data_IF_185552455925
#
_entry.id   IF_185552455925
#
_cell.length_a   1.000
_cell.length_b   1.000
_cell.length_c   1.000
_cell.angle_alpha   90.00
_cell.angle_beta   90.00
_cell.angle_gamma   90.00
#
_symmetry.space_group_name_H-M   'P 1'
#
loop_
_entity.id
_entity.type
_entity.pdbx_description
1 polymer ?
#
# COMPACT_ATOMS: atom_id res chain seq x y z
N UNK A 1 -5.02 5.26 -3.97
CA UNK A 1 -5.04 3.71 -4.69
C UNK A 1 -6.06 2.79 -3.82
N UNK A 2 -6.60 1.61 -4.50
CA UNK A 2 -7.66 0.87 -3.18
C UNK A 2 -5.99 -0.42 -2.63
N UNK A 3 -6.80 -0.99 -1.86
CA UNK A 3 -5.71 -2.20 -1.65
C UNK A 3 -6.11 -3.57 -2.79
N UNK A 4 -4.62 -3.92 -2.98
CA UNK A 4 -4.50 -4.49 -3.84
C UNK A 4 -3.97 -5.93 -4.05
N UNK A 5 -4.68 -7.03 -4.21
CA UNK A 5 -4.21 -8.32 -3.69
C UNK A 5 -2.45 -9.07 -4.28
N UNK A 6 -2.18 -9.42 -3.80
CA UNK A 6 -0.76 -10.13 -3.87
C UNK A 6 -1.08 -11.25 -4.83
N UNK A 7 -0.32 -10.92 -6.12
CA UNK A 7 0.03 -12.41 -7.17
C UNK A 7 0.68 -13.35 -6.74
N UNK A 8 0.44 -13.94 -6.02
CA UNK A 8 0.61 -15.73 -6.05
C UNK A 8 0.36 -17.03 -6.45
N UNK A 9 -0.48 -16.37 -7.80
CA UNK A 9 -0.93 -17.59 -8.73
C UNK A 9 0.77 -18.27 -9.13
N UNK A 10 0.54 -19.69 -9.31
CA UNK A 10 1.57 -20.61 -9.83
C UNK A 10 2.75 -20.32 -10.56
N UNK A 11 2.24 -19.93 -12.15
CA UNK A 11 3.01 -19.15 -12.66
C UNK A 11 3.44 -17.55 -12.62
N UNK A 12 2.78 -17.03 -12.11
CA UNK A 12 3.70 -15.80 -11.27
C UNK A 12 4.17 -15.94 -10.29
N UNK A 13 4.38 -16.87 -9.44
CA UNK A 13 5.43 -17.36 -8.48
C UNK A 13 6.77 -17.62 -8.80
N UNK A 14 6.90 -18.13 -10.07
CA UNK A 14 7.97 -18.71 -10.82
C UNK A 14 9.21 -17.45 -10.87
N UNK A 15 8.44 -16.56 -10.55
CA UNK A 15 9.60 -15.32 -10.64
C UNK A 15 9.95 -15.34 -9.08
N UNK A 16 10.16 -16.12 -8.11
CA UNK A 16 10.62 -16.31 -7.46
C UNK A 16 11.58 -18.14 -7.24
N UNK A 17 11.59 -18.66 -8.49
CA UNK A 17 12.09 -19.74 -8.47
C UNK A 17 13.82 -19.40 -8.75
N UNK A 18 14.87 -20.63 -8.44
CA UNK A 18 16.33 -20.34 -8.60
C UNK A 18 16.32 -19.71 -9.91
N UNK A 19 15.97 -20.40 -10.92
CA UNK A 19 16.25 -20.10 -12.00
C UNK A 19 15.93 -18.77 -13.00
N UNK A 20 15.17 -18.05 -11.65
CA UNK A 20 14.68 -16.90 -12.53
C UNK A 20 15.66 -15.58 -12.04
N UNK A 21 16.55 -16.10 -11.43
CA UNK A 21 18.14 -15.26 -10.77
C UNK A 21 18.95 -15.15 -11.49
N UNK A 22 19.70 -16.39 -12.46
CA UNK A 22 20.09 -16.37 -13.72
C UNK A 22 19.52 -15.59 -14.50
N UNK A 23 18.49 -15.81 -14.92
CA UNK A 23 17.70 -15.37 -16.14
C UNK A 23 17.78 -13.47 -15.79
N UNK A 24 17.45 -13.12 -14.92
CA UNK A 24 16.83 -11.52 -14.52
C UNK A 24 18.62 -11.01 -14.34
N UNK A 25 19.85 -11.47 -13.98
CA UNK A 25 21.06 -11.43 -13.94
C UNK A 25 21.63 -11.00 -14.91
N UNK A 26 21.27 -11.70 -16.28
CA UNK A 26 22.09 -12.12 -17.59
C UNK A 26 20.72 -10.87 -18.40
N UNK A 27 19.97 -10.29 -18.21
CA UNK A 27 19.05 -9.09 -18.57
C UNK A 27 20.01 -7.49 -18.92
N UNK A 28 19.87 -7.02 -19.91
CA UNK A 28 19.87 -5.79 -20.31
C UNK A 28 19.14 -4.67 -18.79
N UNK A 29 20.23 -3.62 -18.60
CA UNK A 29 19.28 -2.65 -17.78
C UNK A 29 17.87 -2.59 -17.75
N UNK A 30 17.81 -2.03 -18.98
CA UNK A 30 15.84 -1.16 -18.96
C UNK A 30 15.33 -2.91 -19.31
N UNK A 31 15.44 -3.79 -19.54
CA UNK A 31 14.38 -5.17 -19.25
C UNK A 31 14.82 -5.63 -18.35
N UNK A 32 15.74 -5.67 -17.37
CA UNK A 32 15.90 -5.96 -15.69
C UNK A 32 14.91 -4.92 -15.35
N UNK A 33 14.80 -3.54 -15.49
CA UNK A 33 13.70 -2.70 -15.36
C UNK A 33 12.07 -3.13 -15.54
N UNK A 34 12.00 -3.68 -16.73
CA UNK A 34 10.20 -3.75 -17.01
C UNK A 34 10.34 -4.86 -16.54
N UNK A 35 11.01 -5.77 -16.44
CA UNK A 35 10.53 -7.21 -15.38
C UNK A 35 10.25 -6.89 -14.01
N UNK A 36 11.21 -5.64 -13.49
CA UNK A 36 10.70 -5.62 -11.95
C UNK A 36 9.65 -4.52 -11.67
N UNK A 37 9.15 -4.12 -12.95
CA UNK A 37 7.79 -3.18 -13.35
C UNK A 37 6.51 -3.88 -13.30
N UNK A 38 6.85 -5.17 -14.06
CA UNK A 38 5.67 -6.04 -14.37
C UNK A 38 5.17 -7.07 -13.13
N UNK A 39 6.84 -7.42 -12.23
CA UNK A 39 5.85 -8.13 -11.10
C UNK A 39 5.84 -7.55 -9.45
N UNK A 40 5.95 -6.43 -9.82
CA UNK A 40 5.89 -5.35 -8.79
C UNK A 40 4.95 -5.73 -7.43
N UNK A 41 3.58 -6.28 -8.31
CA UNK A 41 2.55 -6.65 -7.40
C UNK A 41 2.64 -8.68 -6.81
N UNK A 42 3.34 -8.58 -6.88
CA UNK A 42 3.76 -10.06 -6.28
C UNK A 42 4.45 -10.04 -5.07
N UNK A 43 4.50 -8.45 -4.63
CA UNK A 43 5.44 -8.76 -3.27
C UNK A 43 6.05 -7.29 -3.08
N UNK A 44 5.05 -5.97 -3.37
CA UNK A 44 5.22 -4.98 -3.19
C UNK A 44 3.61 -3.83 -3.42
N UNK A 45 3.73 -3.38 -2.16
CA UNK A 45 2.43 -2.34 -2.06
C UNK A 45 0.83 -3.33 -2.49
N UNK A 46 0.74 -4.35 -2.01
CA UNK A 46 0.02 -5.81 -2.31
C UNK A 46 -0.50 -6.42 -0.46
N UNK A 47 -1.39 -6.83 -0.63
CA UNK A 47 -2.08 -7.13 0.53
C UNK A 47 -2.77 -8.87 0.43
N UNK A 48 -2.64 -10.12 1.29
CA UNK A 48 -3.15 -10.86 1.27
C UNK A 48 -4.62 -11.07 1.10
N UNK A 49 -4.98 -11.77 0.16
CA UNK A 49 -6.82 -11.40 -0.75
C UNK A 49 -7.58 -11.72 0.85
N UNK A 50 -7.35 -12.65 1.72
CA UNK A 50 -8.22 -12.91 2.76
C UNK A 50 -8.15 -12.16 3.82
N UNK A 51 -6.53 -11.19 3.93
CA UNK A 51 -6.35 -10.21 4.41
C UNK A 51 -7.69 -8.99 4.07
N UNK A 52 -7.26 -8.45 2.66
CA UNK A 52 -8.52 -7.92 2.31
C UNK A 52 -9.88 -7.64 2.38
N UNK A 53 -10.88 -9.77 2.18
CA UNK A 53 -11.67 -9.31 2.48
C UNK A 53 -12.12 -9.29 3.96
N UNK A 54 -10.88 -9.57 5.10
CA UNK A 54 -11.42 -9.13 6.65
C UNK A 54 -11.72 -7.49 6.75
N UNK A 55 -10.71 -6.82 6.25
CA UNK A 55 -10.80 -5.75 6.17
C UNK A 55 -11.80 -5.56 5.34
N UNK A 56 -12.14 -5.18 4.73
CA UNK A 56 -13.62 -4.97 4.22
C UNK A 56 -14.96 -5.47 4.64
N UNK A 57 -14.78 -6.93 5.64
CA UNK A 57 -15.70 -6.88 6.25
C UNK A 57 -15.70 -6.28 7.87
N UNK A 58 -15.17 -5.78 8.11
CA UNK A 58 -14.82 -4.10 9.16
C UNK A 58 -15.52 -3.50 8.73
N UNK A 59 -15.66 -2.85 7.48
CA UNK A 59 -16.16 -1.52 6.78
C UNK A 59 -17.61 -1.18 7.03
N UNK A 60 -17.81 -2.67 6.38
CA UNK A 60 -19.17 -3.25 6.26
C UNK A 60 -20.46 -3.65 7.15
N UNK A 61 -19.83 -3.76 8.49
CA UNK A 61 -20.07 -4.04 9.86
C UNK A 61 -20.40 -2.52 10.22
N UNK A 62 -19.64 -1.70 9.68
CA UNK A 62 -19.58 -0.46 10.44
C UNK A 62 -21.25 0.52 9.55
N UNK A 63 -21.42 -0.20 8.46
CA UNK A 63 -22.62 0.52 7.31
C UNK A 63 -23.54 -0.37 7.85
N UNK A 64 -23.69 -1.58 8.32
CA UNK A 64 -25.08 -2.23 8.87
C UNK A 64 -25.16 -1.94 10.30
N UNK A 65 -24.17 -1.12 11.34
CA UNK A 65 -24.48 -1.00 12.11
C UNK A 65 -24.42 0.97 12.50
N UNK A 66 -24.27 1.52 11.57
CA UNK A 66 -24.26 3.10 11.58
C UNK A 66 -23.58 3.80 12.30
N UNK A 67 -22.25 2.81 13.26
CA UNK A 67 -21.33 3.67 13.82
C UNK A 67 -20.05 3.84 13.12
N UNK A 68 -19.55 4.50 12.66
CA UNK A 68 -18.61 4.89 11.93
C UNK A 68 -17.16 4.77 12.61
N UNK A 69 -16.68 3.90 13.34
CA UNK A 69 -15.35 3.82 13.72
C UNK A 69 -14.00 4.00 13.22
N UNK A 70 -14.11 2.96 12.39
CA UNK A 70 -12.88 3.26 11.08
C UNK A 70 -12.83 4.26 9.97
N UNK A 71 -11.76 4.89 8.82
CA UNK A 71 -12.04 5.44 7.86
C UNK A 71 -11.37 4.62 7.01
N UNK A 72 -11.60 4.36 5.82
CA UNK A 72 -10.91 4.00 4.83
C UNK A 72 -10.49 4.76 3.90
N UNK A 73 -9.35 5.56 4.17
CA UNK A 73 -9.31 7.21 3.48
C UNK A 73 -8.28 6.99 1.98
N UNK A 74 -8.43 6.01 0.99
CA UNK A 74 -8.14 5.72 -0.39
C UNK A 74 -7.56 7.37 -0.88
N UNK A 75 -6.51 7.31 -1.76
CA UNK A 75 -6.42 8.52 -2.87
C UNK A 75 -5.94 9.98 -2.06
N UNK A 76 -5.49 9.52 -0.69
CA UNK A 76 -5.13 10.50 0.44
C UNK A 76 -3.23 10.59 0.20
N UNK A 77 -2.26 11.61 0.22
CA UNK A 77 -1.34 11.89 0.12
C UNK A 77 -1.24 12.63 1.59
N UNK A 78 -0.20 12.41 2.25
CA UNK A 78 0.20 13.06 3.82
C UNK A 78 1.22 14.50 2.90
N UNK A 79 0.60 15.51 2.87
CA UNK A 79 1.58 17.01 2.55
C UNK A 79 2.34 17.37 3.92
N UNK A 80 1.87 17.87 5.14
CA UNK A 80 2.60 18.10 6.68
C UNK A 80 1.92 17.21 7.54
N UNK A 81 2.99 16.77 8.38
CA UNK A 81 2.81 16.00 9.70
C UNK A 81 3.29 17.29 10.49
N UNK A 82 2.65 17.71 11.72
CA UNK A 82 2.74 18.65 12.97
C UNK A 82 2.69 17.98 14.16
N UNK A 83 3.46 18.02 14.88
CA UNK A 83 3.23 17.48 16.72
C UNK A 83 3.05 18.74 17.04
N UNK A 84 2.25 18.41 17.95
CA UNK A 84 1.67 19.56 19.38
C UNK A 84 1.13 18.60 20.00
N UNK A 85 0.71 19.54 21.38
CA UNK A 85 0.04 19.18 22.29
C UNK A 85 -0.96 17.97 22.32
N UNK A 86 -1.66 18.32 21.65
CA UNK A 86 -2.89 17.12 21.51
C UNK A 86 -3.08 16.21 20.66
N UNK A 87 -1.18 15.94 20.26
CA UNK A 87 -1.50 14.98 18.94
C UNK A 87 -0.50 15.35 18.05
N UNK A 88 -0.50 14.73 16.76
CA UNK A 88 -0.11 15.04 15.56
C UNK A 88 -1.43 15.44 14.44
N UNK A 89 -1.37 16.41 14.12
CA UNK A 89 -1.96 16.68 12.85
C UNK A 89 -1.31 16.81 11.49
N UNK A 90 -2.36 16.23 10.75
CA UNK A 90 -1.65 15.43 9.20
C UNK A 90 -2.81 16.72 7.93
N UNK A 91 -1.93 17.02 7.40
CA UNK A 91 -2.77 17.96 6.30
C UNK A 91 -2.69 16.91 4.95
N UNK A 92 -3.91 16.87 4.79
CA UNK A 92 -4.49 15.43 3.90
C UNK A 92 -4.67 16.04 2.54
N UNK A 93 -4.16 15.60 1.47
CA UNK A 93 -4.54 15.89 -0.01
C UNK A 93 -5.15 15.28 -0.78
N UNK A 94 -6.49 15.42 -1.38
CA UNK A 94 -7.11 14.15 -2.10
C UNK A 94 -6.52 13.91 -3.36
N UNK A 95 -5.88 13.23 -4.03
CA UNK A 95 -5.01 13.08 -5.30
C UNK A 95 -5.88 13.06 -6.64
N UNK A 96 -7.20 12.68 -6.15
CA UNK A 96 -8.39 12.85 -7.24
C UNK A 96 -8.93 14.08 -7.35
N UNK A 97 -8.97 15.02 -6.36
CA UNK A 97 -10.18 16.04 -6.35
C UNK A 97 -9.17 17.37 -5.90
N UNK A 98 -8.15 17.33 -5.30
CA UNK A 98 -6.97 18.67 -5.07
C UNK A 98 -7.52 18.72 -3.33
N UNK A 99 -8.34 17.99 -3.20
CA UNK A 99 -8.95 18.94 -1.73
C UNK A 99 -8.12 18.63 -0.33
N UNK A 100 -7.61 19.52 -0.01
CA UNK A 100 -6.83 19.93 1.49
C UNK A 100 -7.87 19.58 2.61
N UNK A 101 -7.55 18.48 3.29
CA UNK A 101 -8.41 18.89 4.71
C UNK A 101 -7.67 18.47 6.09
N UNK A 102 -7.40 18.91 7.01
CA UNK A 102 -6.93 18.58 8.82
C UNK A 102 -7.49 17.79 9.55
N UNK A 103 -6.36 16.36 9.32
CA UNK A 103 -6.95 15.94 10.94
C UNK A 103 -6.19 15.66 11.87
N UNK A 104 -6.54 15.32 13.02
CA UNK A 104 -5.42 14.74 14.09
C UNK A 104 -5.47 13.77 14.31
N UNK A 105 -4.69 13.10 15.09
CA UNK A 105 -4.61 11.69 15.63
C UNK A 105 -3.72 11.70 16.68
N UNK A 106 -3.93 10.95 17.54
CA UNK A 106 -3.22 10.76 18.80
C UNK A 106 -1.64 9.92 18.66
N UNK A 107 -1.93 9.22 17.59
CA UNK A 107 -0.66 8.46 17.19
C UNK A 107 -0.57 8.00 15.37
N UNK A 108 0.59 8.13 14.54
CA UNK A 108 1.07 7.41 13.35
C UNK A 108 1.91 6.57 13.24
N UNK A 109 1.22 5.18 12.86
CA UNK A 109 2.05 4.20 12.37
C UNK A 109 2.25 4.75 10.50
N UNK A 110 3.77 4.13 10.65
CA UNK A 110 4.33 4.30 9.47
C UNK A 110 4.50 2.83 8.93
N UNK A 111 3.23 2.40 8.42
CA UNK A 111 3.63 1.39 7.75
C UNK A 111 3.96 1.51 5.93
N UNK A 112 5.06 1.92 5.83
CA UNK A 112 5.53 2.73 4.74
C UNK A 112 6.83 1.44 3.61
N UNK A 113 6.77 0.68 4.64
CA UNK A 113 8.18 -0.21 3.72
C UNK A 113 9.45 0.33 4.36
N UNK A 114 10.51 -0.44 3.63
CA UNK A 114 12.03 -0.07 3.66
C UNK A 114 12.98 0.38 2.52
N UNK A 115 13.61 0.89 2.97
CA UNK A 115 14.76 1.23 1.77
C UNK A 115 15.72 0.25 1.90
N UNK A 116 16.55 -0.36 1.09
CA UNK A 116 17.76 -1.05 0.33
C UNK A 116 18.89 -0.05 -0.11
N UNK A 117 19.63 0.73 0.52
CA UNK A 117 20.73 1.45 0.20
C UNK A 117 22.16 0.62 0.13
N UNK A 118 22.71 0.58 -1.14
CA UNK A 118 23.32 -0.36 -2.18
C UNK A 118 24.85 0.40 -1.70
#
# INVERSE_FOLDING_TARGET
SALKPADDSPFVNEVFAPEFTDLIYNQEGAERERLVREYHNTNYSVVDIDLIERIYGIFYRQKVSGVPRHAFRSLRSVEKATAGAEGIELALRNTANGELSVQRYDLVILATGYERQL
#
